data_IF_822884527692
#
_entry.id   IF_822884527692
#
_cell.length_a   1.000
_cell.length_b   1.000
_cell.length_c   1.000
_cell.angle_alpha   90.00
_cell.angle_beta   90.00
_cell.angle_gamma   90.00
#
_symmetry.space_group_name_H-M   'P 1'
#
loop_
_entity.id
_entity.type
_entity.pdbx_description
1 polymer ?
#
# COMPACT_ATOMS: atom_id res chain seq x y z
N UNK A 1 14.14 35.13 -15.90
CA UNK A 1 14.60 34.07 -15.35
C UNK A 1 13.68 32.88 -15.83
N UNK A 2 13.64 32.38 -17.38
CA UNK A 2 12.74 31.77 -17.82
C UNK A 2 13.16 30.56 -17.38
N UNK A 3 12.42 29.44 -16.57
CA UNK A 3 12.37 28.46 -16.26
C UNK A 3 11.81 27.70 -17.26
N UNK A 4 12.53 26.43 -17.45
CA UNK A 4 11.85 25.46 -18.47
C UNK A 4 10.34 25.15 -18.13
N UNK A 5 10.20 24.73 -19.35
CA UNK A 5 8.63 24.63 -19.06
C UNK A 5 7.97 23.73 -17.95
N UNK A 6 8.62 22.62 -17.77
CA UNK A 6 8.64 21.38 -17.16
C UNK A 6 8.80 21.96 -15.26
N UNK A 7 9.09 23.11 -14.82
CA UNK A 7 9.26 23.58 -13.67
C UNK A 7 8.05 24.14 -13.63
N UNK A 8 7.83 24.57 -14.10
CA UNK A 8 6.25 25.39 -14.24
C UNK A 8 5.28 24.51 -13.56
N UNK A 9 5.26 23.24 -14.48
CA UNK A 9 4.24 22.49 -14.19
C UNK A 9 4.82 21.63 -12.50
N UNK A 10 6.01 21.19 -12.29
CA UNK A 10 6.58 20.88 -11.21
C UNK A 10 5.73 21.83 -9.96
N UNK A 11 5.82 23.46 -9.74
CA UNK A 11 5.96 24.35 -8.74
C UNK A 11 4.27 24.14 -9.00
N UNK A 12 3.53 24.36 -10.38
CA UNK A 12 1.70 23.93 -10.08
C UNK A 12 1.36 22.90 -9.38
N UNK A 13 2.05 21.54 -9.36
CA UNK A 13 2.05 20.35 -8.97
C UNK A 13 2.24 20.70 -7.47
N UNK A 14 3.82 20.99 -6.65
CA UNK A 14 3.62 21.47 -5.59
C UNK A 14 2.61 22.41 -4.92
N UNK A 15 1.92 23.57 -5.47
CA UNK A 15 1.10 24.17 -5.15
C UNK A 15 0.11 23.78 -4.81
N UNK A 16 -0.80 22.83 -5.81
CA UNK A 16 -1.64 21.75 -5.54
C UNK A 16 -1.73 21.22 -4.41
N UNK A 17 -0.82 20.23 -4.31
CA UNK A 17 -0.67 19.39 -2.70
C UNK A 17 -0.56 19.99 -1.69
N UNK A 18 -0.33 21.34 -2.05
CA UNK A 18 0.12 22.41 -0.29
C UNK A 18 -1.14 22.97 0.11
N UNK A 19 -1.87 23.26 -1.22
CA UNK A 19 -3.18 23.57 -0.87
C UNK A 19 -4.17 22.79 -0.56
N UNK A 20 -4.23 21.54 -0.92
CA UNK A 20 -4.88 20.47 -0.82
C UNK A 20 -4.46 20.26 0.86
N UNK A 21 -3.41 20.61 1.26
CA UNK A 21 -3.33 20.13 2.86
C UNK A 21 -2.36 18.92 2.63
N UNK A 22 -2.33 18.30 1.85
CA UNK A 22 -1.38 17.01 1.83
C UNK A 22 0.21 17.56 2.50
N UNK A 23 0.90 18.29 1.55
CA UNK A 23 2.20 18.85 1.76
C UNK A 23 2.00 20.42 2.41
N UNK A 24 3.08 20.46 3.36
CA UNK A 24 3.36 21.37 4.37
C UNK A 24 5.05 21.68 4.85
N UNK A 25 5.76 20.66 4.79
CA UNK A 25 6.87 21.14 4.93
C UNK A 25 7.50 21.62 3.66
N UNK A 26 8.34 22.62 3.76
CA UNK A 26 9.44 23.14 2.56
C UNK A 26 9.90 22.88 2.23
N UNK A 27 10.64 21.91 2.93
CA UNK A 27 11.48 21.31 2.13
C UNK A 27 11.13 19.89 1.02
N UNK A 28 10.09 19.34 1.59
CA UNK A 28 9.18 19.01 0.58
C UNK A 28 8.58 19.26 -0.81
N UNK A 29 8.30 21.03 -0.17
CA UNK A 29 7.59 21.92 -1.49
C UNK A 29 9.08 21.86 -2.20
N UNK A 30 10.40 21.97 -2.01
CA UNK A 30 11.07 22.14 -2.58
C UNK A 30 11.37 20.72 -3.79
N UNK A 31 11.43 19.80 -3.03
CA UNK A 31 11.75 18.43 -3.22
C UNK A 31 10.87 17.94 -4.62
N UNK A 32 9.63 18.53 -4.74
CA UNK A 32 8.53 17.98 -5.93
C UNK A 32 8.58 18.92 -6.52
N UNK A 33 8.40 20.45 -6.36
CA UNK A 33 9.31 21.69 -7.30
C UNK A 33 10.49 21.26 -8.08
N UNK A 34 11.42 20.81 -7.73
CA UNK A 34 12.53 20.72 -8.46
C UNK A 34 13.17 19.43 -8.90
N UNK A 35 12.20 18.91 -9.01
CA UNK A 35 11.99 17.11 -9.71
C UNK A 35 11.36 16.87 -10.76
N UNK A 36 12.23 16.49 -11.75
CA UNK A 36 11.66 16.30 -13.02
C UNK A 36 10.65 15.03 -13.04
N UNK A 37 9.75 15.00 -12.61
CA UNK A 37 9.07 13.71 -12.85
C UNK A 37 8.54 13.09 -13.99
N UNK A 38 8.54 13.99 -15.36
CA UNK A 38 8.33 13.14 -16.07
C UNK A 38 9.82 12.67 -17.02
N UNK A 39 10.76 12.57 -16.39
CA UNK A 39 12.21 11.86 -16.82
C UNK A 39 12.09 10.53 -16.17
N UNK A 40 11.20 10.27 -15.22
CA UNK A 40 11.45 9.14 -14.55
C UNK A 40 9.89 8.80 -14.43
N UNK A 41 8.89 9.21 -15.42
CA UNK A 41 7.76 8.54 -15.70
C UNK A 41 7.65 9.19 -17.25
N UNK A 42 7.97 8.58 -18.23
CA UNK A 42 8.25 9.29 -19.59
C UNK A 42 7.09 8.26 -20.22
N UNK A 43 6.17 7.14 -19.86
CA UNK A 43 4.93 6.54 -20.59
C UNK A 43 4.49 6.07 -19.14
N UNK A 44 3.37 5.88 -19.63
CA UNK A 44 2.05 5.43 -18.42
C UNK A 44 1.00 4.38 -18.91
N UNK A 45 0.73 3.65 -18.59
CA UNK A 45 -0.55 2.77 -19.04
C UNK A 45 -2.50 3.31 -18.31
N UNK A 46 -2.90 2.72 -19.40
CA UNK A 46 -4.60 3.38 -19.16
C UNK A 46 -5.17 2.10 -19.69
N UNK A 47 -6.03 1.89 -18.51
CA UNK A 47 -7.18 0.55 -18.69
C UNK A 47 -8.54 1.33 -19.75
N UNK A 48 -8.65 0.98 -20.94
CA UNK A 48 -9.81 0.28 -21.37
C UNK A 48 -11.15 0.15 -21.09
N UNK A 49 -11.96 0.41 -21.80
CA UNK A 49 -13.20 -0.10 -21.24
C UNK A 49 -13.31 -1.80 -21.28
N UNK A 50 -12.90 -2.26 -21.78
CA UNK A 50 -12.72 -4.05 -22.07
C UNK A 50 -11.85 -4.17 -21.63
N UNK A 51 -11.21 -3.84 -20.64
CA UNK A 51 -10.00 -3.84 -19.83
C UNK A 51 -8.53 -3.98 -20.20
N UNK A 52 -8.27 -3.79 -21.11
CA UNK A 52 -7.13 -3.73 -21.72
C UNK A 52 -6.02 -2.86 -21.50
N UNK A 53 -4.96 -2.93 -21.29
CA UNK A 53 -3.87 -1.97 -21.22
C UNK A 53 -3.16 -1.44 -22.28
N UNK A 54 -2.96 0.30 -22.64
CA UNK A 54 -2.55 0.31 -23.80
C UNK A 54 -1.26 1.80 -22.74
N UNK A 55 -0.27 2.04 -23.78
CA UNK A 55 0.72 2.58 -23.22
C UNK A 55 0.81 3.65 -23.46
N UNK A 56 0.52 4.93 -22.95
CA UNK A 56 0.31 6.22 -23.30
C UNK A 56 1.59 7.18 -23.00
N UNK A 57 2.01 8.48 -23.46
CA UNK A 57 2.96 9.17 -23.53
C UNK A 57 2.54 9.80 -22.00
N UNK A 58 3.38 10.55 -21.09
CA UNK A 58 3.36 10.53 -19.41
C UNK A 58 3.66 11.61 -18.91
N UNK A 59 3.87 12.97 -20.16
CA UNK A 59 4.77 13.69 -20.18
C UNK A 59 3.97 14.60 -19.00
N UNK A 60 2.78 15.39 -19.05
CA UNK A 60 1.48 16.33 -18.63
C UNK A 60 0.98 14.99 -17.58
N UNK A 61 0.91 13.51 -17.76
CA UNK A 61 0.38 13.35 -16.40
C UNK A 61 0.96 12.94 -15.55
N UNK A 62 2.50 12.77 -15.87
CA UNK A 62 3.58 12.79 -14.25
C UNK A 62 2.86 13.78 -13.63
N UNK A 63 3.02 15.22 -14.00
CA UNK A 63 2.74 16.77 -13.09
C UNK A 63 0.86 15.95 -12.42
N UNK A 64 0.19 15.71 -12.67
CA UNK A 64 -0.76 15.01 -11.98
C UNK A 64 -1.27 14.24 -10.54
N UNK A 65 -2.04 14.04 -9.87
CA UNK A 65 -2.08 13.30 -8.82
C UNK A 65 -2.73 12.03 -8.83
N UNK A 66 -2.89 11.66 -9.97
CA UNK A 66 -3.07 10.38 -9.81
C UNK A 66 -1.68 9.47 -9.62
N UNK A 67 -2.05 7.89 -9.48
CA UNK A 67 -1.38 7.16 -9.79
C UNK A 67 -1.40 7.04 -10.77
N UNK A 68 0.37 6.57 -11.61
CA UNK A 68 0.50 6.25 -13.31
C UNK A 68 0.86 5.16 -13.09
N UNK A 69 0.13 3.67 -14.11
CA UNK A 69 0.82 2.67 -14.04
C UNK A 69 1.69 2.62 -15.24
N UNK A 70 2.97 1.91 -15.16
CA UNK A 70 4.51 2.42 -15.75
C UNK A 70 4.64 0.88 -16.22
N UNK A 71 4.16 -0.14 -15.81
CA UNK A 71 4.33 -1.64 -16.40
C UNK A 71 3.10 -2.27 -16.11
N UNK A 72 3.03 -2.98 -17.34
CA UNK A 72 1.97 -4.14 -17.24
C UNK A 72 2.56 -5.43 -17.73
N UNK A 73 2.71 -6.60 -16.85
CA UNK A 73 2.43 -7.81 -17.68
C UNK A 73 1.73 -8.79 -17.50
N UNK A 74 1.48 -9.58 -18.37
CA UNK A 74 0.46 -10.63 -18.54
C UNK A 74 -1.26 -9.61 -17.88
N UNK A 75 -1.26 -8.62 -18.94
CA UNK A 75 -2.37 -8.06 -18.54
C UNK A 75 -2.87 -7.52 -17.01
N UNK A 76 -1.42 -7.77 -16.24
CA UNK A 76 -1.57 -7.54 -15.13
C UNK A 76 -0.51 -6.36 -14.47
N UNK A 77 -0.64 -4.72 -13.56
CA UNK A 77 -0.18 -3.94 -13.71
C UNK A 77 1.13 -4.70 -12.23
N UNK A 78 2.12 -4.53 -12.61
CA UNK A 78 3.31 -5.08 -11.72
C UNK A 78 4.01 -3.78 -11.57
N UNK A 79 4.21 -2.39 -11.96
CA UNK A 79 4.96 -1.46 -11.32
C UNK A 79 3.89 -0.45 -11.68
N UNK A 80 3.93 1.15 -10.84
CA UNK A 80 3.54 2.44 -10.67
C UNK A 80 4.04 3.50 -10.21
N UNK A 81 3.67 4.55 -10.28
CA UNK A 81 4.33 5.71 -9.73
C UNK A 81 3.16 6.06 -8.99
N UNK A 82 3.26 6.16 -7.32
CA UNK A 82 2.52 5.81 -6.55
C UNK A 82 2.02 7.57 -7.00
N UNK A 83 0.21 7.91 -6.59
CA UNK A 83 0.15 9.40 -6.78
C UNK A 83 1.19 10.37 -5.77
N UNK A 84 1.70 11.48 -5.95
CA UNK A 84 2.04 12.84 -5.78
C UNK A 84 1.60 12.66 -4.07
N UNK A 85 0.52 13.34 -4.27
CA UNK A 85 -0.10 13.08 -2.48
C UNK A 85 -0.26 12.50 -1.57
N UNK A 86 -0.16 11.33 -2.02
CA UNK A 86 0.16 10.23 -1.51
C UNK A 86 1.71 9.75 -0.66
N UNK A 87 2.93 10.14 -2.10
CA UNK A 87 4.07 10.06 -1.19
C UNK A 87 4.43 11.27 -0.36
N UNK A 88 3.96 12.28 -0.73
CA UNK A 88 4.54 13.79 -0.07
C UNK A 88 3.68 13.19 1.45
N UNK A 89 2.98 12.73 1.50
CA UNK A 89 2.03 12.39 3.43
C UNK A 89 2.89 11.47 3.98
N UNK A 90 3.42 10.38 2.78
CA UNK A 90 3.67 9.24 3.53
C UNK A 90 5.45 9.91 4.22
N UNK A 91 6.23 11.11 3.24
CA UNK A 91 7.24 11.08 3.58
C UNK A 91 7.31 12.03 4.92
N UNK A 92 6.20 12.93 5.01
CA UNK A 92 5.89 13.93 6.19
C UNK A 92 5.65 12.70 7.49
N UNK A 93 4.59 12.07 7.27
CA UNK A 93 4.32 10.85 8.36
C UNK A 93 5.64 9.87 8.74
N UNK A 94 6.22 9.37 7.89
CA UNK A 94 7.56 9.28 8.36
C UNK A 94 8.89 9.75 9.29
N UNK A 95 8.23 11.40 9.17
CA UNK A 95 8.79 11.94 9.74
C UNK A 95 10.58 12.24 9.45
N UNK A 96 10.56 12.41 8.72
CA UNK A 96 12.45 12.38 7.72
C UNK A 96 12.67 13.84 8.41
N UNK A 97 14.34 13.68 8.66
CA UNK A 97 14.65 14.58 9.10
C UNK A 97 15.95 14.64 8.57
N UNK A 98 16.35 16.12 8.47
CA UNK A 98 18.00 16.03 7.54
C UNK A 98 18.96 15.20 8.36
N UNK A 99 19.62 14.24 7.36
CA UNK A 99 21.15 13.71 8.07
C UNK A 99 20.61 11.89 8.03
N UNK A 100 19.00 11.76 8.03
CA UNK A 100 18.99 10.88 8.39
C UNK A 100 19.42 9.98 6.93
N UNK A 101 19.26 8.27 7.32
CA UNK A 101 19.49 7.07 6.54
C UNK A 101 18.15 6.57 5.98
N UNK A 102 17.71 6.52 5.33
CA UNK A 102 16.73 6.21 3.99
C UNK A 102 16.57 4.66 3.94
N UNK A 103 15.90 3.79 4.09
CA UNK A 103 15.66 2.75 3.05
C UNK A 103 14.21 2.67 2.61
N UNK A 104 13.99 2.55 1.57
CA UNK A 104 13.06 2.52 0.59
C UNK A 104 12.96 1.22 -0.17
N UNK A 105 11.77 0.75 0.09
CA UNK A 105 11.30 -0.93 -0.15
C UNK A 105 10.59 -0.88 -1.65
N UNK A 106 10.65 -1.06 -2.78
CA UNK A 106 10.00 -1.21 -3.91
C UNK A 106 10.63 0.79 -4.62
N UNK A 107 12.03 0.29 -5.37
CA UNK A 107 12.80 1.60 -6.24
C UNK A 107 11.37 2.34 -6.99
N UNK A 108 10.93 1.24 -8.03
CA UNK A 108 10.17 1.58 -8.86
C UNK A 108 10.50 2.43 -10.04
N UNK A 109 9.82 3.76 -10.04
CA UNK A 109 10.47 4.42 -10.98
C UNK A 109 11.66 5.00 -11.00
N UNK A 110 11.59 5.32 -9.32
CA UNK A 110 13.28 6.26 -8.62
C UNK A 110 12.61 7.65 -8.13
N UNK A 111 10.82 7.77 -8.56
CA UNK A 111 10.33 9.16 -8.28
C UNK A 111 10.66 9.68 -6.77
N UNK A 112 10.08 8.81 -5.36
CA UNK A 112 10.03 8.78 -4.39
C UNK A 112 11.68 8.74 -3.72
N UNK A 113 12.88 8.18 -3.98
CA UNK A 113 13.89 7.88 -4.07
C UNK A 113 14.77 9.22 -4.29
N UNK A 114 14.20 9.75 -5.42
CA UNK A 114 14.87 11.07 -6.07
C UNK A 114 14.35 12.42 -4.91
N UNK A 115 13.23 12.54 -4.55
CA UNK A 115 12.58 13.20 -3.65
C UNK A 115 13.13 12.80 -2.02
N UNK A 116 13.99 12.14 -1.59
CA UNK A 116 14.44 11.73 -0.14
C UNK A 116 15.82 12.38 -0.72
N UNK A 117 16.77 11.94 -1.49
CA UNK A 117 17.85 12.61 -2.32
C UNK A 117 17.76 13.85 -2.39
N UNK A 118 16.75 14.84 -3.17
CA UNK A 118 17.07 16.70 -2.90
C UNK A 118 17.27 16.49 -1.36
N UNK A 119 16.04 15.88 -0.81
CA UNK A 119 16.27 16.59 0.78
C UNK A 119 17.58 15.94 1.86
N UNK A 120 17.74 14.70 1.23
CA UNK A 120 19.07 13.88 2.30
C UNK A 120 20.09 13.87 1.68
N UNK A 121 20.48 14.31 0.43
CA UNK A 121 21.50 13.91 -0.36
C UNK A 121 21.57 12.57 -0.91
N UNK A 122 22.33 12.09 -1.69
CA UNK A 122 22.55 10.93 -2.64
C UNK A 122 22.98 9.33 -1.79
N UNK A 123 24.42 10.12 -0.68
CA UNK A 123 24.17 8.96 0.30
C UNK A 123 23.93 8.71 1.22
N UNK A 124 22.63 9.25 1.64
CA UNK A 124 21.75 8.98 2.66
C UNK A 124 20.39 8.21 1.85
N UNK A 125 20.14 7.90 0.63
CA UNK A 125 19.62 7.33 0.24
C UNK A 125 19.51 5.95 -0.46
N UNK A 126 19.12 4.90 0.23
CA UNK A 126 18.90 3.01 -0.35
C UNK A 126 17.65 2.62 -0.47
N UNK A 127 17.81 3.07 -1.79
CA UNK A 127 16.39 2.09 -2.29
C UNK A 127 16.02 0.23 -3.23
N UNK A 128 15.61 -0.66 -3.10
CA UNK A 128 15.80 -1.75 -3.75
C UNK A 128 14.25 -2.09 -4.00
N UNK A 129 14.58 -2.58 -5.21
CA UNK A 129 13.67 -3.39 -6.14
C UNK A 129 13.96 -4.90 -6.39
N UNK A 130 13.12 -5.84 -6.19
CA UNK A 130 13.25 -7.31 -6.76
C UNK A 130 13.72 -7.45 -8.02
N UNK A 131 13.09 -6.84 -9.11
CA UNK A 131 12.75 -6.59 -10.43
C UNK A 131 14.54 -5.35 -10.95
N UNK A 132 15.21 -6.29 -11.59
CA UNK A 132 16.46 -6.15 -12.27
C UNK A 132 16.44 -4.41 -12.76
N UNK A 133 15.39 -4.99 -13.91
CA UNK A 133 15.30 -3.85 -15.18
C UNK A 133 14.68 -2.62 -14.82
N UNK A 134 13.82 -3.23 -13.68
CA UNK A 134 13.05 -1.73 -13.17
C UNK A 134 14.02 -1.03 -12.15
N UNK A 135 15.42 -1.59 -11.68
CA UNK A 135 16.38 -0.88 -11.02
C UNK A 135 17.25 -0.24 -11.95
N UNK A 136 17.56 -0.67 -12.36
CA UNK A 136 18.17 -0.82 -14.36
C UNK A 136 17.83 0.31 -14.75
N UNK A 137 16.25 0.72 -15.17
CA UNK A 137 15.91 2.07 -15.81
C UNK A 137 15.78 3.16 -14.58
N UNK A 138 15.55 2.63 -13.37
CA UNK A 138 15.40 4.30 -12.32
C UNK A 138 16.83 4.35 -12.56
N UNK A 139 17.91 3.54 -12.13
CA UNK A 139 19.19 4.36 -12.10
C UNK A 139 19.72 5.01 -13.17
N UNK A 140 19.42 4.47 -14.42
CA UNK A 140 19.53 5.40 -15.65
C UNK A 140 18.74 6.89 -16.18
N UNK A 141 17.54 6.91 -15.33
CA UNK A 141 16.52 8.24 -15.58
C UNK A 141 17.05 9.07 -14.52
N UNK A 142 17.25 8.62 -13.17
CA UNK A 142 18.03 9.42 -12.50
C UNK A 142 19.32 10.21 -12.31
N UNK A 143 20.30 9.39 -12.99
CA UNK A 143 21.42 9.81 -13.65
C UNK A 143 21.33 10.93 -14.35
N UNK A 144 20.22 10.65 -15.29
CA UNK A 144 20.06 11.75 -16.69
C UNK A 144 19.85 13.09 -15.80
N UNK A 145 19.36 13.27 -14.36
CA UNK A 145 19.48 14.75 -13.93
C UNK A 145 20.13 14.79 -12.70
N UNK A 146 21.31 13.78 -12.54
CA UNK A 146 22.65 14.35 -11.22
C UNK A 146 22.26 13.48 -10.50
N UNK A 147 20.66 13.19 -10.17
CA UNK A 147 20.64 11.87 -8.62
C UNK A 147 21.44 10.47 -8.80
N UNK A 148 22.25 10.22 -7.94
CA UNK A 148 22.34 8.89 -7.58
C UNK A 148 22.10 8.38 -6.50
N UNK A 149 21.05 7.77 -6.04
CA UNK A 149 21.27 7.36 -4.52
C UNK A 149 21.55 6.06 -4.68
N UNK A 150 21.80 5.14 -3.46
CA UNK A 150 22.08 4.04 -4.06
C UNK A 150 21.02 2.78 -4.29
N UNK A 151 20.92 2.64 -5.08
CA UNK A 151 19.93 1.31 -5.77
C UNK A 151 20.54 0.17 -6.13
N UNK A 152 19.85 -0.87 -5.52
CA UNK A 152 20.43 -2.38 -5.75
C UNK A 152 18.94 -3.16 -6.28
N UNK A 153 18.88 -4.39 -6.95
CA UNK A 153 18.48 -5.04 -7.26
C UNK A 153 18.18 -6.42 -6.10
N UNK A 154 17.23 -6.38 -5.48
CA UNK A 154 17.34 -7.44 -4.18
C UNK A 154 16.02 -7.38 -3.56
N UNK A 155 15.81 -8.87 -2.87
CA UNK A 155 14.32 -8.89 -2.10
C UNK A 155 14.06 -8.04 -1.07
N UNK A 156 12.80 -7.01 -1.19
CA UNK A 156 12.65 -6.15 -0.25
C UNK A 156 12.78 -6.42 1.40
N UNK A 157 12.10 -8.06 1.75
CA UNK A 157 11.90 -8.69 2.55
C UNK A 157 13.15 -8.80 3.52
N UNK A 158 14.09 -8.99 3.02
CA UNK A 158 15.89 -9.21 3.41
C UNK A 158 16.14 -7.72 3.81
N UNK A 159 14.98 -6.59 3.48
CA UNK A 159 16.09 -5.28 3.48
C UNK A 159 17.47 -5.41 3.07
N UNK A 160 18.73 -4.02 2.93
CA UNK A 160 19.82 -3.98 2.98
C UNK A 160 20.75 -4.12 4.06
N UNK A 161 20.99 -5.70 4.57
CA UNK A 161 21.90 -5.27 5.76
C UNK A 161 23.00 -4.51 6.05
N UNK A 162 23.96 -4.82 4.45
CA UNK A 162 25.27 -4.23 4.08
C UNK A 162 25.31 -2.70 4.62
N UNK A 163 24.05 -2.02 4.20
CA UNK A 163 24.43 -0.67 4.31
C UNK A 163 23.69 -0.37 5.47
N UNK A 164 22.65 -0.50 6.51
CA UNK A 164 22.12 -1.09 7.91
C UNK A 164 23.24 -0.40 8.63
N UNK A 165 22.35 0.18 10.00
CA UNK A 165 21.25 0.53 10.32
C UNK A 165 20.56 1.66 9.35
N UNK A 166 19.19 1.72 9.40
CA UNK A 166 18.68 3.13 8.77
C UNK A 166 17.85 3.78 10.30
N UNK A 167 17.58 5.08 9.85
CA UNK A 167 16.77 6.44 10.82
C UNK A 167 15.29 6.20 10.41
N UNK A 168 14.77 5.44 9.17
CA UNK A 168 13.59 5.49 7.89
C UNK A 168 13.94 4.29 7.70
N UNK A 169 12.51 3.37 7.60
CA UNK A 169 12.36 2.50 6.34
C UNK A 169 11.07 2.68 5.72
N UNK A 170 10.66 3.05 4.18
CA UNK A 170 9.32 3.56 4.23
C UNK A 170 9.04 1.96 2.69
N UNK A 171 8.41 1.57 2.77
CA UNK A 171 7.91 0.59 1.95
C UNK A 171 6.90 1.10 1.07
N UNK A 172 7.37 1.07 -0.26
CA UNK A 172 5.91 2.05 -1.23
C UNK A 172 5.19 0.54 -2.13
N UNK A 173 5.41 -0.46 -1.05
CA UNK A 173 4.42 -2.03 -1.42
C UNK A 173 3.69 -2.75 -0.50
N UNK A 174 2.57 -3.12 -0.33
CA UNK A 174 2.27 -3.58 1.21
C UNK A 174 2.85 -5.20 1.19
N UNK A 175 2.79 -5.23 2.52
CA UNK A 175 3.52 -6.18 2.96
C UNK A 175 2.01 -7.31 3.68
N UNK A 176 1.72 -8.43 3.69
CA UNK A 176 0.61 -9.23 5.26
C UNK A 176 1.40 -9.41 6.40
N UNK A 177 2.54 -9.14 6.53
CA UNK A 177 3.08 -8.71 8.35
C UNK A 177 4.53 -7.76 7.96
N UNK A 178 5.10 -7.32 8.69
CA UNK A 178 6.33 -6.59 8.91
C UNK A 178 7.65 -7.71 9.12
N UNK A 179 8.21 -7.48 7.84
CA UNK A 179 9.40 -8.58 8.64
C UNK A 179 10.40 -8.39 9.37
N UNK A 180 10.84 -9.14 9.60
CA UNK A 180 11.95 -8.92 10.98
C UNK A 180 12.95 -8.50 10.44
N UNK A 181 13.71 -9.15 9.18
CA UNK A 181 14.85 -8.00 8.75
C UNK A 181 14.72 -6.82 8.80
N UNK A 182 13.36 -5.82 8.84
CA UNK A 182 13.30 -4.26 9.24
C UNK A 182 13.68 -4.20 10.30
N UNK A 183 12.97 -4.76 11.39
CA UNK A 183 13.15 -4.64 12.72
C UNK A 183 14.57 -4.61 13.17
N UNK A 184 15.35 -5.55 12.69
CA UNK A 184 16.96 -6.01 12.99
C UNK A 184 17.89 -4.37 12.50
N UNK A 185 17.32 -3.92 11.35
CA UNK A 185 17.84 -3.18 10.17
C UNK A 185 17.98 -1.16 10.82
N UNK A 186 16.20 -1.49 11.60
CA UNK A 186 16.33 0.09 11.90
C UNK A 186 16.58 0.58 13.29
N UNK A 187 17.04 1.70 13.23
CA UNK A 187 17.64 2.00 14.66
C UNK A 187 16.86 2.76 15.49
N UNK A 188 17.53 2.11 17.23
CA UNK A 188 15.66 2.65 18.18
C UNK A 188 15.85 4.40 17.76
N UNK A 189 14.76 4.36 18.09
CA UNK A 189 14.15 5.44 17.97
C UNK A 189 13.47 5.92 16.35
N UNK A 190 13.84 5.08 15.38
CA UNK A 190 14.03 5.19 13.92
C UNK A 190 12.76 4.67 13.71
N UNK A 191 12.31 4.62 12.54
CA UNK A 191 10.76 4.82 12.13
C UNK A 191 10.47 3.82 11.16
N UNK A 192 9.30 2.89 10.91
CA UNK A 192 8.87 2.28 9.66
C UNK A 192 7.55 2.40 9.56
N UNK A 193 7.26 2.77 7.74
CA UNK A 193 6.11 3.12 7.47
C UNK A 193 5.90 2.27 6.28
N UNK A 194 4.74 1.61 6.14
CA UNK A 194 4.60 0.89 5.48
C UNK A 194 3.11 0.32 5.25
N UNK A 195 2.53 0.17 4.23
CA UNK A 195 1.02 -0.47 3.61
C UNK A 195 1.01 -2.31 4.43
N UNK A 196 0.27 -2.45 5.83
CA UNK A 196 0.71 -3.83 6.07
C UNK A 196 -0.99 -4.15 5.60
N UNK A 197 -1.48 -5.16 4.73
CA UNK A 197 -2.51 -5.75 4.22
C UNK A 197 -2.40 -7.08 4.62
N UNK A 198 -3.60 -8.04 5.04
CA UNK A 198 -3.89 -9.13 5.67
C UNK A 198 -5.06 -9.29 4.48
N UNK A 199 -4.10 -11.00 4.16
CA UNK A 199 -5.38 -12.14 3.17
C UNK A 199 -5.77 -10.85 1.88
N UNK A 200 -7.15 -10.50 2.13
CA UNK A 200 -7.87 -10.17 1.14
C UNK A 200 -7.43 -8.80 0.30
N UNK A 201 -6.09 -7.79 0.56
CA UNK A 201 -5.58 -7.02 0.68
C UNK A 201 -5.86 -5.63 1.65
N UNK A 202 -6.65 -6.62 2.61
CA UNK A 202 -7.75 -5.43 3.57
C UNK A 202 -6.39 -4.95 4.70
N UNK A 203 -6.51 -3.74 4.65
CA UNK A 203 -5.24 -2.89 5.23
C UNK A 203 -5.22 -1.24 5.19
N UNK A 204 -3.67 -0.67 5.53
CA UNK A 204 -3.81 0.20 5.93
C UNK A 204 -2.23 0.87 5.85
N UNK A 205 -1.77 1.97 6.14
CA UNK A 205 -0.74 2.59 6.06
C UNK A 205 -0.48 2.46 7.98
N UNK A 206 0.75 1.77 8.45
CA UNK A 206 1.43 1.98 10.11
C UNK A 206 2.46 2.72 9.61
N UNK A 207 2.55 3.35 10.76
CA UNK A 207 4.13 4.13 10.90
C UNK A 207 4.27 3.30 12.49
N UNK A 208 5.43 2.73 13.02
CA UNK A 208 6.17 2.36 13.76
C UNK A 208 7.11 2.63 14.01
N UNK A 209 7.30 2.86 15.07
CA UNK A 209 8.47 3.44 15.60
C UNK A 209 9.43 1.95 16.59
N UNK A 210 11.10 2.25 16.71
CA UNK A 210 12.04 1.23 17.35
C UNK A 210 11.98 1.38 19.02
N UNK A 211 11.68 0.59 19.56
CA UNK A 211 11.44 0.44 21.37
C UNK A 211 12.65 -0.94 21.27
N UNK A 212 13.85 -0.41 21.49
CA UNK A 212 14.34 -1.49 21.95
C UNK A 212 14.39 -2.85 20.94
N UNK A 213 13.63 -3.71 21.43
CA UNK A 213 13.58 -4.83 21.01
C UNK A 213 12.32 -5.20 19.60
N UNK A 214 11.15 -4.25 19.75
CA UNK A 214 9.95 -4.14 19.35
C UNK A 214 10.37 -3.17 18.42
N UNK A 215 8.89 -2.84 17.18
CA UNK A 215 8.44 -1.63 16.63
C UNK A 215 7.05 -1.75 17.33
N UNK A 216 6.51 -0.55 17.58
CA UNK A 216 5.33 -0.42 17.91
C UNK A 216 4.74 1.17 17.01
N UNK A 217 3.70 0.90 17.12
CA UNK A 217 2.78 2.43 16.49
C UNK A 217 1.63 1.86 15.97
N UNK A 218 1.09 2.46 15.04
CA UNK A 218 -0.27 2.99 15.16
C UNK A 218 -0.46 3.35 13.40
N UNK A 219 -2.01 2.54 13.06
CA UNK A 219 -2.10 3.14 11.41
C UNK A 219 -2.87 4.36 11.00
N UNK A 220 -2.36 5.15 9.99
CA UNK A 220 -2.85 6.31 9.97
C UNK A 220 -4.12 6.35 9.63
N UNK A 221 -4.73 7.69 9.41
CA UNK A 221 -5.94 8.01 9.69
C UNK A 221 -6.32 7.99 8.32
N UNK A 222 -6.09 8.74 7.38
CA UNK A 222 -6.18 8.73 6.04
C UNK A 222 -5.81 6.93 5.84
N UNK A 223 -6.45 6.95 5.00
CA UNK A 223 -6.13 5.02 4.15
C UNK A 223 -5.61 5.51 3.05
N UNK A 224 -4.65 4.37 2.73
CA UNK A 224 -4.13 4.12 1.76
C UNK A 224 -3.95 2.34 1.45
N UNK A 225 -3.28 2.29 -0.28
CA UNK A 225 -3.13 1.36 -0.35
C UNK A 225 -2.15 1.17 -1.65
N UNK A 226 -1.25 -0.03 -1.61
CA UNK A 226 -0.24 0.03 -2.40
C UNK A 226 -0.41 -1.82 -3.07
N UNK A 227 0.24 -1.85 -4.10
CA UNK A 227 0.51 -3.19 -4.69
C UNK A 227 1.02 -4.23 -3.63
N UNK A 228 0.72 -5.21 -3.75
CA UNK A 228 1.38 -6.14 -3.09
C UNK A 228 2.91 -6.40 -3.25
N UNK A 229 3.71 -6.47 -2.25
CA UNK A 229 4.83 -6.85 -2.50
C UNK A 229 5.06 -8.13 -3.62
N UNK A 230 5.85 -8.08 -4.13
CA UNK A 230 6.11 -9.69 -5.25
C UNK A 230 7.44 -10.40 -4.74
N UNK A 231 7.27 -11.42 -5.04
CA UNK A 231 8.35 -12.51 -4.92
C UNK A 231 8.24 -13.40 -5.86
N UNK A 232 10.06 -13.55 -5.95
CA UNK A 232 9.81 -14.49 -7.09
C UNK A 232 9.66 -16.25 -7.06
N UNK A 233 8.66 -16.24 -7.84
CA UNK A 233 7.45 -17.44 -7.81
C UNK A 233 6.36 -17.43 -7.27
N UNK A 234 5.59 -16.50 -7.61
CA UNK A 234 4.50 -16.55 -6.56
C UNK A 234 3.55 -17.70 -7.56
N UNK A 235 2.47 -18.17 -6.87
CA UNK A 235 1.60 -19.15 -7.29
C UNK A 235 0.55 -18.55 -8.00
N UNK A 236 -0.08 -19.15 -9.09
CA UNK A 236 -1.62 -18.69 -9.45
C UNK A 236 -2.52 -19.09 -8.28
N UNK A 237 -3.53 -18.57 -8.00
CA UNK A 237 -4.87 -19.22 -6.91
C UNK A 237 -5.17 -20.15 -7.96
N UNK A 238 -5.55 -21.00 -7.62
CA UNK A 238 -6.46 -22.15 -7.94
C UNK A 238 -8.03 -21.70 -7.77
N UNK A 239 -8.55 -21.97 -8.80
CA UNK A 239 -9.76 -21.50 -9.16
C UNK A 239 -10.93 -22.80 -8.62
N UNK A 240 -11.26 -22.45 -7.13
CA UNK A 240 -12.20 -23.71 -6.39
C UNK A 240 -13.29 -23.62 -7.53
N UNK A 241 -14.23 -24.59 -7.64
CA UNK A 241 -15.95 -25.36 -7.70
C UNK A 241 -16.69 -24.63 -6.73
N UNK A 242 -17.67 -23.72 -6.79
CA UNK A 242 -18.80 -23.47 -5.95
C UNK A 242 -19.51 -24.82 -5.22
N UNK A 243 -19.57 -24.89 -4.14
CA UNK A 243 -20.35 -26.12 -3.68
C UNK A 243 -21.95 -25.72 -4.20
N UNK A 244 -22.44 -26.84 -4.44
CA UNK A 244 -24.15 -26.48 -4.68
C UNK A 244 -24.96 -26.30 -3.53
N UNK A 245 -26.01 -25.91 -3.94
CA UNK A 245 -27.04 -25.52 -3.07
C UNK A 245 -26.89 -23.69 -2.91
N UNK A 246 -27.68 -23.26 -1.53
CA UNK A 246 -27.02 -22.06 -1.02
C UNK A 246 -28.46 -21.71 0.32
N UNK A 247 -28.38 -21.91 1.31
CA UNK A 247 -28.77 -20.74 2.54
C UNK A 247 -29.25 -19.53 2.67
N UNK A 248 -30.30 -19.36 2.15
CA UNK A 248 -30.42 -17.62 2.43
C UNK A 248 -31.01 -16.99 4.14
N UNK A 249 -30.17 -16.00 4.36
CA UNK A 249 -30.80 -15.21 5.48
C UNK A 249 -30.45 -13.58 5.39
N UNK A 250 -31.10 -12.42 6.58
CA UNK A 250 -31.00 -11.55 6.31
C UNK A 250 -29.42 -10.88 7.44
N UNK A 251 -28.40 -9.75 6.84
CA UNK A 251 -27.52 -9.32 7.78
C UNK A 251 -27.67 -8.10 7.88
N UNK A 252 -27.41 -7.64 8.47
CA UNK A 252 -27.12 -6.15 9.12
C UNK A 252 -25.75 -5.66 9.00
N UNK A 253 -24.57 -6.85 8.49
CA UNK A 253 -23.48 -5.78 8.05
C UNK A 253 -23.19 -5.27 6.39
N UNK A 254 -22.42 -4.40 6.65
CA UNK A 254 -22.26 -3.48 5.36
C UNK A 254 -22.29 -4.18 3.99
N UNK A 255 -22.93 -4.53 3.18
CA UNK A 255 -22.78 -5.53 1.39
C UNK A 255 -21.43 -5.19 0.98
N UNK A 256 -21.09 -3.94 1.46
CA UNK A 256 -19.63 -4.05 0.46
C UNK A 256 -18.64 -3.19 1.86
N UNK A 257 -18.05 -3.58 2.29
CA UNK A 257 -17.29 -3.46 4.06
C UNK A 257 -16.17 -2.84 3.46
N UNK A 258 -15.82 -3.02 2.38
CA UNK A 258 -14.51 -2.50 1.38
C UNK A 258 -14.40 -0.86 1.20
N UNK A 259 -15.62 -0.33 0.37
CA UNK A 259 -15.81 0.56 -0.26
C UNK A 259 -16.49 1.71 0.62
N UNK A 260 -16.61 1.41 1.90
CA UNK A 260 -17.28 2.45 3.26
C UNK A 260 -16.72 2.05 4.24
N UNK A 261 -15.99 0.85 5.02
CA UNK A 261 -15.90 0.06 6.43
C UNK A 261 -14.73 -0.33 6.26
N UNK A 262 -14.04 -0.08 5.87
CA UNK A 262 -12.38 -0.89 5.38
C UNK A 262 -11.87 -0.85 7.03
N UNK A 263 -12.39 -0.59 8.25
CA UNK A 263 -11.95 -1.37 9.21
C UNK A 263 -12.86 -2.37 9.39
N UNK A 264 -13.61 -3.28 9.54
CA UNK A 264 -14.54 -4.07 9.27
C UNK A 264 -13.74 -4.90 8.15
N UNK A 265 -13.57 -4.57 7.02
CA UNK A 265 -13.20 -5.68 6.07
C UNK A 265 -11.86 -5.77 6.34
N UNK A 266 -10.98 -4.56 7.18
CA UNK A 266 -9.67 -5.21 7.54
C UNK A 266 -10.00 -6.45 8.95
N UNK A 267 -10.73 -6.43 9.72
CA UNK A 267 -11.04 -7.40 11.20
C UNK A 267 -11.49 -8.62 10.65
N UNK A 268 -12.36 -8.54 9.67
CA UNK A 268 -12.81 -9.50 8.97
C UNK A 268 -11.71 -10.29 8.58
N UNK A 269 -10.74 -9.74 7.60
CA UNK A 269 -9.82 -10.51 7.14
C UNK A 269 -8.55 -11.34 7.52
N UNK A 270 -8.74 -10.30 8.54
CA UNK A 270 -7.80 -11.83 9.78
C UNK A 270 -8.34 -13.08 10.40
N UNK A 271 -9.68 -13.24 10.05
CA UNK A 271 -10.19 -14.76 10.60
C UNK A 271 -10.47 -14.90 9.51
N UNK A 272 -10.90 -14.31 8.25
CA UNK A 272 -11.21 -15.19 6.99
C UNK A 272 -10.15 -16.00 6.41
N UNK A 273 -10.42 -17.58 5.52
CA UNK A 273 -9.12 -18.01 5.40
C UNK A 273 -8.46 -17.35 4.22
N UNK A 274 -6.89 -17.68 4.43
CA UNK A 274 -5.96 -17.34 3.16
C UNK A 274 -6.44 -18.27 1.75
N UNK A 275 -6.52 -17.39 0.53
CA UNK A 275 -6.75 -17.85 -0.91
C UNK A 275 -7.88 -17.60 -1.20
N UNK A 276 -8.81 -16.88 -0.35
CA UNK A 276 -10.11 -16.84 -0.78
C UNK A 276 -10.10 -15.79 -1.84
N UNK A 277 -10.68 -15.78 -2.55
CA UNK A 277 -11.09 -14.39 -3.57
C UNK A 277 -12.50 -13.61 -3.24
N UNK A 278 -12.73 -12.55 -3.43
CA UNK A 278 -13.40 -11.05 -3.54
C UNK A 278 -13.96 -10.63 -4.33
N UNK A 279 -15.18 -10.57 -4.65
CA UNK A 279 -15.35 -9.12 -5.87
C UNK A 279 -17.08 -8.95 -5.78
N UNK A 280 -17.24 -7.93 -6.72
CA UNK A 280 -18.56 -7.61 -6.90
C UNK A 280 -19.71 -8.09 -7.18
N UNK A 281 -21.00 -8.51 -6.94
CA UNK A 281 -21.83 -8.76 -7.89
C UNK A 281 -22.14 -7.46 -8.82
N UNK A 282 -22.58 -7.80 -9.59
CA UNK A 282 -22.48 -6.66 -10.81
C UNK A 282 -24.34 -6.65 -11.40
N UNK A 283 -25.10 -5.56 -11.38
CA UNK A 283 -26.48 -5.23 -12.14
C UNK A 283 -26.09 -5.70 -13.36
N UNK A 284 -26.61 -6.46 -14.00
CA UNK A 284 -26.54 -6.94 -15.40
C UNK A 284 -26.56 -6.00 -16.61
N UNK A 285 -27.53 -4.96 -16.43
CA UNK A 285 -27.15 -3.62 -17.32
C UNK A 285 -26.27 -2.79 -17.26
N UNK A 286 -26.23 -1.74 -16.01
CA UNK A 286 -25.74 -0.94 -15.67
C UNK A 286 -24.50 -1.19 -15.47
N UNK A 287 -23.91 -2.41 -14.91
CA UNK A 287 -22.51 -3.16 -15.09
C UNK A 287 -21.58 -2.06 -13.50
N UNK A 288 -22.98 -1.77 -12.70
CA UNK A 288 -22.68 -1.05 -11.37
C UNK A 288 -22.51 -2.28 -9.74
N UNK A 289 -21.62 -2.42 -9.04
CA UNK A 289 -22.02 -2.72 -8.03
C UNK A 289 -23.33 -2.75 -7.05
N UNK A 290 -23.76 -3.74 -6.99
CA UNK A 290 -25.25 -4.22 -6.28
C UNK A 290 -24.88 -4.81 -5.17
N UNK A 291 -23.90 -5.64 -4.68
CA UNK A 291 -23.48 -6.36 -3.18
C UNK A 291 -21.93 -6.78 -3.64
N UNK A 292 -21.63 -8.21 -3.04
CA UNK A 292 -20.61 -8.71 -3.33
C UNK A 292 -20.40 -10.14 -3.22
N UNK A 293 -19.44 -10.78 -3.89
CA UNK A 293 -18.97 -12.19 -3.85
C UNK A 293 -17.90 -12.66 -2.71
N UNK A 294 -17.71 -13.91 -2.14
CA UNK A 294 -16.94 -14.31 -1.90
C UNK A 294 -16.81 -15.70 -2.07
N UNK A 295 -15.35 -16.28 -2.19
CA UNK A 295 -15.31 -17.72 -2.44
C UNK A 295 -13.97 -18.32 -1.70
N UNK A 296 -13.75 -19.37 -1.08
CA UNK A 296 -13.05 -19.50 -0.38
C UNK A 296 -12.25 -21.07 -1.38
N UNK A 297 -10.78 -21.27 -0.92
CA UNK A 297 -10.45 -22.19 -1.61
C UNK A 297 -11.29 -24.29 -1.76
N UNK A 298 -11.69 -23.99 -0.45
CA UNK A 298 -12.21 -25.11 -0.39
C UNK A 298 -14.01 -25.36 -0.65
N UNK A 299 -14.34 -24.51 -1.83
CA UNK A 299 -15.15 -24.41 -2.42
C UNK A 299 -16.22 -23.48 -1.98
N UNK A 300 -16.35 -23.08 -0.67
CA UNK A 300 -17.23 -22.18 -0.12
C UNK A 300 -17.60 -21.16 -0.73
N UNK A 301 -18.97 -20.34 -0.45
CA UNK A 301 -18.99 -19.19 -1.26
C UNK A 301 -20.16 -18.58 -0.27
N UNK A 302 -19.86 -17.23 -0.36
CA UNK A 302 -21.43 -16.90 -0.45
C UNK A 302 -21.56 -15.32 -1.67
N UNK A 303 -22.65 -15.23 -1.60
CA UNK A 303 -23.33 -13.84 -1.66
C UNK A 303 -24.17 -13.23 -1.83
N UNK A 304 -23.76 -11.75 -1.25
CA UNK A 304 -24.65 -10.83 -0.63
C UNK A 304 -25.28 -9.77 -1.56
N UNK A 305 -26.74 -9.17 -1.21
CA UNK A 305 -26.99 -8.19 -2.25
C UNK A 305 -28.81 -7.89 -1.54
N UNK A 306 -28.87 -6.81 -1.13
CA UNK A 306 -30.34 -6.62 -0.64
C UNK A 306 -30.31 -6.28 0.55
N UNK A 307 -29.16 -6.99 1.54
CA UNK A 307 -29.77 -7.51 2.99
C UNK A 307 -30.02 -9.09 3.17
N UNK A 308 -29.81 -9.42 1.86
CA UNK A 308 -29.72 -10.97 2.00
C UNK A 308 -28.26 -11.05 2.25
N UNK A 309 -27.91 -12.69 2.14
CA UNK A 309 -27.16 -13.27 2.30
C UNK A 309 -27.34 -14.89 1.66
N UNK A 310 -26.94 -15.40 0.85
CA UNK A 310 -27.14 -16.65 -0.01
C UNK A 310 -25.56 -17.13 0.23
N UNK A 311 -25.37 -18.58 0.33
CA UNK A 311 -23.81 -19.28 1.18
C UNK A 311 -24.30 -20.45 1.18
N UNK A 312 -23.16 -21.31 0.77
CA UNK A 312 -23.29 -22.32 0.53
C UNK A 312 -21.82 -23.09 1.04
N UNK A 313 -21.15 -23.86 1.24
CA UNK A 313 -19.90 -24.90 1.74
C UNK A 313 -19.53 -25.17 3.37
N UNK A 314 -18.40 -25.33 3.97
CA UNK A 314 -17.99 -25.87 4.54
C UNK A 314 -17.55 -24.76 5.47
N UNK A 315 -17.25 -23.42 4.90
CA UNK A 315 -16.46 -22.28 5.73
C UNK A 315 -17.55 -21.01 5.82
N UNK A 316 -18.13 -20.51 6.91
CA UNK A 316 -19.30 -19.18 6.79
C UNK A 316 -18.83 -18.01 6.48
N UNK A 317 -18.32 -17.65 5.19
CA UNK A 317 -17.06 -16.74 4.71
C UNK A 317 -17.54 -15.48 5.40
N UNK A 318 -19.15 -15.38 5.24
CA UNK A 318 -20.30 -14.13 5.54
C UNK A 318 -19.86 -13.64 7.17
N UNK A 319 -20.33 -15.12 8.27
CA UNK A 319 -20.17 -14.97 9.21
C UNK A 319 -18.97 -14.42 10.20
N UNK A 320 -18.04 -14.72 9.33
CA UNK A 320 -17.04 -13.49 9.77
C UNK A 320 -16.74 -11.88 9.24
N UNK A 321 -17.31 -11.70 8.82
CA UNK A 321 -17.61 -10.32 7.89
C UNK A 321 -19.12 -9.69 9.11
N UNK A 322 -19.62 -10.12 8.91
CA UNK A 322 -21.15 -10.07 10.79
C UNK A 322 -20.22 -10.31 11.69
N UNK A 323 -19.67 -10.78 12.31
CA UNK A 323 -18.65 -11.14 13.44
C UNK A 323 -18.32 -9.90 13.55
N UNK A 324 -16.95 -9.07 12.61
CA UNK A 324 -15.96 -8.34 12.46
C UNK A 324 -17.03 -6.76 12.39
N UNK A 325 -18.04 -6.60 11.69
CA UNK A 325 -19.00 -6.21 11.80
C UNK A 325 -19.56 -5.46 13.65
N UNK A 326 -20.12 -6.66 14.14
CA UNK A 326 -20.52 -6.13 15.72
C UNK A 326 -19.75 -6.24 16.77
N UNK A 327 -18.28 -6.27 16.22
CA UNK A 327 -17.10 -6.36 17.65
C UNK A 327 -17.24 -4.63 16.91
N UNK A 328 -16.69 -4.59 15.82
CA UNK A 328 -16.45 -3.16 15.26
C UNK A 328 -17.56 -2.30 15.66
N UNK A 329 -18.49 -2.54 15.62
CA UNK A 329 -19.92 -1.58 16.49
C UNK A 329 -19.64 -1.50 17.79
N UNK A 330 -19.54 -2.29 18.61
CA UNK A 330 -19.52 -3.06 19.73
C UNK A 330 -18.31 -2.37 20.88
N UNK A 331 -17.12 -1.82 19.96
CA UNK A 331 -16.14 -1.25 19.87
C UNK A 331 -16.13 0.65 20.07
N UNK A 332 -17.20 1.32 19.88
CA UNK A 332 -17.85 2.12 19.45
C UNK A 332 -17.45 2.71 17.96
N UNK A 333 -17.23 2.09 17.17
CA UNK A 333 -16.94 2.47 15.76
C UNK A 333 -15.40 2.93 15.40
N UNK A 334 -14.33 2.28 16.06
CA UNK A 334 -12.88 2.96 16.09
C UNK A 334 -12.88 3.31 14.47
N UNK A 335 -11.86 4.71 14.20
CA UNK A 335 -11.17 4.96 12.95
C UNK A 335 -10.05 3.89 13.15
N UNK A 336 -8.94 4.30 11.62
CA UNK A 336 -7.62 3.51 11.76
C UNK A 336 -6.91 3.73 12.81
N UNK A 337 -6.98 5.34 13.16
CA UNK A 337 -5.79 5.99 14.30
C UNK A 337 -5.86 5.27 15.47
N UNK A 338 -6.98 4.32 15.63
CA UNK A 338 -7.40 3.75 17.15
C UNK A 338 -6.72 2.35 17.56
N UNK A 339 -6.65 1.87 16.20
CA UNK A 339 -5.72 0.56 15.96
C UNK A 339 -4.16 1.16 15.57
N UNK A 340 -3.21 0.19 16.28
CA UNK A 340 -1.92 -0.21 16.07
C UNK A 340 -1.25 -1.69 16.28
N UNK A 341 -0.20 -1.53 16.31
CA UNK A 341 0.62 -2.78 15.79
C UNK A 341 2.27 -2.61 16.96
N UNK A 342 1.87 -4.08 17.13
CA UNK A 342 3.27 -4.21 18.34
C UNK A 342 4.07 -5.29 17.54
N UNK A 343 5.25 -5.16 16.54
CA UNK A 343 6.18 -6.63 16.03
C UNK A 343 6.95 -6.57 16.89
N UNK A 344 7.25 -7.77 17.24
CA UNK A 344 8.58 -8.86 18.30
C UNK A 344 8.68 -9.51 17.32
N UNK A 345 10.37 -10.63 17.13
CA UNK A 345 10.89 -11.35 16.98
C UNK A 345 9.86 -12.28 17.11
N UNK A 346 9.01 -12.78 18.46
CA UNK A 346 7.60 -13.77 18.43
C UNK A 346 6.46 -13.70 17.60
N UNK A 347 6.21 -12.42 17.32
CA UNK A 347 4.76 -11.94 16.30
C UNK A 347 4.86 -10.86 16.65
N UNK A 348 3.55 -10.73 15.74
CA UNK A 348 2.75 -9.21 15.43
C UNK A 348 1.36 -9.41 16.00
N UNK A 349 1.26 -8.21 16.61
CA UNK A 349 -0.26 -8.14 17.51
C UNK A 349 -0.80 -6.45 17.20
N UNK A 350 -1.93 -7.11 16.65
CA UNK A 350 -2.70 -5.64 16.61
C UNK A 350 -3.02 -5.38 17.77
N UNK A 351 -4.29 -4.28 17.97
CA UNK A 351 -4.59 -3.70 19.37
C UNK A 351 -5.25 -2.47 18.97
N UNK A 352 -6.07 -2.61 19.79
CA UNK A 352 -6.71 -0.80 19.94
C UNK A 352 -6.67 -0.33 20.92
N UNK A 353 -6.66 1.49 21.25
CA UNK A 353 -6.47 2.18 21.70
C UNK A 353 -5.08 2.40 22.41
N UNK A 354 -4.20 1.02 22.80
CA UNK A 354 -3.40 0.65 23.50
C UNK A 354 -2.26 -0.62 23.10
N UNK A 355 -1.38 -0.53 23.23
CA UNK A 355 -0.33 -2.31 23.58
C UNK A 355 -1.02 -3.05 24.31
N UNK A 356 -1.32 -2.86 25.75
CA UNK A 356 -1.57 -3.00 26.91
C UNK A 356 -3.06 -3.43 27.24
N UNK A 357 -3.90 -2.87 26.01
CA UNK A 357 -5.65 -3.22 25.64
C UNK A 357 -5.84 -4.59 24.93
N UNK A 358 -6.86 -4.44 24.22
CA UNK A 358 -7.49 -5.25 23.15
C UNK A 358 -6.73 -5.55 22.47
N UNK A 359 -6.54 -6.93 21.91
CA UNK A 359 -5.73 -7.60 21.09
C UNK A 359 -5.59 -8.71 20.30
N UNK A 360 -5.35 -8.63 18.85
CA UNK A 360 -5.86 -9.57 17.84
C UNK A 360 -4.38 -9.78 17.32
N UNK A 361 -4.42 -11.09 17.25
CA UNK A 361 -3.22 -11.80 16.56
C UNK A 361 -2.71 -11.78 15.15
N UNK A 362 -1.97 -10.98 14.40
CA UNK A 362 -1.93 -11.36 12.75
C UNK A 362 -1.08 -12.27 12.61
N UNK A 363 -2.01 -13.39 12.38
CA UNK A 363 -1.27 -14.62 12.10
C UNK A 363 -0.81 -15.11 10.43
#
# INVERSE_FOLDING_TARGET
MTGTEWETDAAALAERLTKAGDLRDPAWVAAVAETPRHLLVPTAYEQGADGGWAEVGARELAYSTATLVTRVEDGRPVSSSTKPDLMVRMLEALEVEDGDRVLEIGTGTGYNAALLAHRLGDGNVYSVDVDREIVKTARERLAGFGCRPHLAAVDGIGGWPEHGPYDRIIATCAVPRIPKAWLDQVTVGGKVLVDVKVNTGAGNLVLLEKRNDRLEGRFTERWAAFMAMRHDGDIEPVRAVKAEGGQERETAAPERPWDGHREVWFLAALELPAGMRYGYVLDPVTRRPTGSSLQAPDGSWCRVSEGVVTEAGATGLWSEVERAYEAWCGWGRPGWGRFGLTVTEQGQRLWLDGPEQRSLLIS
#
